data_IF_763537387983
#
_entry.id   IF_763537387983
#
_cell.length_a   1.000
_cell.length_b   1.000
_cell.length_c   1.000
_cell.angle_alpha   90.00
_cell.angle_beta   90.00
_cell.angle_gamma   90.00
#
_symmetry.space_group_name_H-M   'P 1'
#
loop_
_entity.id
_entity.type
_entity.pdbx_description
1 polymer ?
#
# COMPACT_ATOMS: atom_id res chain seq x y z
N UNK A 1 -18.14 -13.74 38.62
CA UNK A 1 -17.55 -12.71 39.59
C UNK A 1 -16.82 -11.79 38.69
N UNK A 2 -17.07 -10.47 38.36
CA UNK A 2 -16.38 -9.15 37.02
C UNK A 2 -14.89 -8.94 37.83
N UNK A 3 -14.13 -9.53 37.46
CA UNK A 3 -12.57 -8.82 37.44
C UNK A 3 -12.57 -6.76 37.47
N UNK A 4 -12.26 -6.31 38.52
CA UNK A 4 -12.55 -5.31 38.39
C UNK A 4 -11.22 -4.59 37.59
N UNK A 5 -11.90 -4.12 36.30
CA UNK A 5 -11.32 -3.32 35.10
C UNK A 5 -10.30 -2.45 35.96
N UNK A 6 -9.04 -2.27 36.56
CA UNK A 6 -8.72 -1.24 36.81
C UNK A 6 -7.57 -1.01 35.27
N UNK A 7 -7.81 0.39 34.64
CA UNK A 7 -7.40 0.26 33.61
C UNK A 7 -5.64 0.91 33.49
N UNK A 8 -4.88 0.11 34.13
CA UNK A 8 -3.63 0.09 34.17
C UNK A 8 -3.07 -1.25 33.81
N UNK A 9 -1.95 -1.10 33.34
CA UNK A 9 -0.78 -2.08 33.03
C UNK A 9 0.05 -1.22 34.31
N UNK A 10 0.70 -2.11 35.45
CA UNK A 10 1.37 -1.47 35.78
C UNK A 10 2.54 -1.29 35.66
N UNK A 11 3.41 -0.30 36.02
CA UNK A 11 4.49 0.41 35.55
C UNK A 11 5.22 1.22 34.18
N UNK A 12 4.04 1.62 33.75
CA UNK A 12 4.53 2.94 32.57
C UNK A 12 5.19 4.04 33.70
N UNK A 13 6.12 4.21 33.45
CA UNK A 13 6.67 5.52 34.31
C UNK A 13 6.20 6.83 33.80
N UNK A 14 5.47 8.06 34.65
CA UNK A 14 5.07 8.65 33.91
C UNK A 14 5.76 10.33 33.51
N UNK A 15 5.86 10.64 32.66
CA UNK A 15 6.95 11.63 32.08
C UNK A 15 6.41 13.07 32.38
N UNK A 16 7.53 13.92 32.92
CA UNK A 16 6.89 15.13 32.10
C UNK A 16 7.17 15.84 31.10
N UNK A 17 6.51 16.96 30.81
CA UNK A 17 5.82 17.37 29.56
C UNK A 17 6.96 17.58 28.75
N UNK A 18 8.34 18.11 28.33
CA UNK A 18 8.91 18.05 28.10
C UNK A 18 9.54 17.20 27.29
N UNK A 19 9.80 15.79 28.04
CA UNK A 19 10.22 14.63 27.84
C UNK A 19 8.93 13.64 26.76
N UNK A 20 7.50 13.93 27.44
CA UNK A 20 6.76 13.22 26.61
C UNK A 20 6.44 13.83 25.03
N UNK A 21 6.70 15.15 24.98
CA UNK A 21 6.71 15.94 23.90
C UNK A 21 7.62 15.58 22.72
N UNK A 22 8.72 15.49 23.42
CA UNK A 22 10.21 15.12 22.52
C UNK A 22 9.70 13.46 21.80
N UNK A 23 9.70 13.10 22.88
CA UNK A 23 9.36 11.34 22.49
C UNK A 23 8.15 11.32 21.55
N UNK A 24 7.08 11.85 21.51
CA UNK A 24 6.00 12.11 20.65
C UNK A 24 6.45 12.75 19.18
N UNK A 25 7.21 13.68 19.72
CA UNK A 25 8.02 14.15 18.01
C UNK A 25 8.90 13.29 17.62
N UNK A 26 10.01 12.54 18.45
CA UNK A 26 10.84 11.38 17.63
C UNK A 26 10.04 10.43 16.97
N UNK A 27 8.94 9.76 17.52
CA UNK A 27 8.48 8.71 17.26
C UNK A 27 7.44 8.88 16.19
N UNK A 28 6.25 9.91 15.89
CA UNK A 28 5.17 10.07 15.67
C UNK A 28 5.49 11.43 14.03
N UNK A 29 6.60 12.11 14.57
CA UNK A 29 6.86 13.86 13.81
C UNK A 29 6.16 14.86 14.75
N UNK A 30 6.45 16.19 14.75
CA UNK A 30 5.94 17.24 15.55
C UNK A 30 4.54 17.02 15.18
N UNK A 31 3.84 16.92 16.38
CA UNK A 31 2.81 16.88 17.44
C UNK A 31 3.00 17.80 18.63
N UNK A 32 2.18 18.63 18.52
CA UNK A 32 2.43 19.73 19.87
C UNK A 32 1.21 19.92 20.55
N UNK A 33 1.53 19.37 22.04
CA UNK A 33 0.46 19.05 22.86
C UNK A 33 -0.23 20.78 23.49
N UNK A 34 -1.52 21.22 23.50
CA UNK A 34 -1.93 22.77 23.99
C UNK A 34 -3.11 22.49 25.20
N UNK A 35 -3.17 24.05 25.62
CA UNK A 35 -4.12 23.50 26.85
C UNK A 35 -4.18 23.47 27.84
N UNK A 36 -3.00 23.17 28.27
CA UNK A 36 -2.58 22.26 29.95
C UNK A 36 -1.15 23.23 30.25
N UNK A 37 -1.51 23.37 31.36
CA UNK A 37 0.14 23.74 32.41
C UNK A 37 0.92 22.92 32.64
N UNK A 38 2.11 22.85 32.21
CA UNK A 38 3.38 21.70 32.31
C UNK A 38 2.84 21.38 33.38
N UNK A 39 3.19 22.11 35.21
CA UNK A 39 2.73 21.47 36.01
C UNK A 39 1.68 20.77 36.52
N UNK A 40 0.61 20.77 35.66
CA UNK A 40 -0.83 19.76 35.88
C UNK A 40 -0.43 18.98 34.57
N UNK A 41 0.38 18.64 33.82
CA UNK A 41 0.47 17.48 33.01
C UNK A 41 0.73 16.30 33.59
N UNK A 42 -0.01 15.23 33.22
CA UNK A 42 0.37 13.87 33.73
C UNK A 42 0.15 13.04 32.11
N UNK A 43 1.42 12.29 31.62
CA UNK A 43 2.01 11.38 30.43
C UNK A 43 2.40 10.44 30.24
N UNK A 44 2.25 9.23 29.32
CA UNK A 44 2.88 8.24 29.62
C UNK A 44 3.26 8.16 27.80
N UNK A 45 4.76 7.54 27.50
CA UNK A 45 4.61 7.03 26.22
C UNK A 45 5.53 5.79 26.67
N UNK A 46 5.15 4.81 26.37
CA UNK A 46 5.86 3.53 26.32
C UNK A 46 6.16 2.97 24.72
N UNK A 47 7.15 3.09 24.17
CA UNK A 47 7.73 2.78 22.86
C UNK A 47 7.39 0.88 22.81
N UNK A 48 7.30 0.66 21.67
CA UNK A 48 6.81 -0.99 21.23
C UNK A 48 7.35 -1.14 20.20
N UNK A 49 7.98 -2.47 20.08
CA UNK A 49 7.89 -3.43 18.52
C UNK A 49 7.31 -4.26 18.13
N UNK A 50 6.46 -4.04 17.04
CA UNK A 50 5.47 -4.91 16.54
C UNK A 50 5.99 -5.52 15.23
N UNK A 51 6.57 -6.70 15.31
CA UNK A 51 6.95 -7.58 13.55
C UNK A 51 8.12 -6.44 13.22
N UNK A 52 8.99 -5.71 14.02
CA UNK A 52 9.95 -5.18 13.51
C UNK A 52 9.06 -3.36 12.68
N UNK A 53 7.85 -2.88 13.43
CA UNK A 53 7.68 -1.84 13.32
C UNK A 53 7.03 -1.04 14.41
N UNK A 54 7.66 0.30 14.54
CA UNK A 54 7.49 0.99 15.46
C UNK A 54 6.67 1.29 16.32
N UNK A 55 5.51 1.05 17.67
CA UNK A 55 4.92 1.50 17.81
C UNK A 55 4.93 2.21 19.05
N UNK A 56 3.87 2.77 19.41
CA UNK A 56 3.81 3.18 20.88
C UNK A 56 2.61 3.18 21.37
N UNK A 57 2.66 3.04 23.12
CA UNK A 57 1.40 3.62 23.65
C UNK A 57 1.56 4.91 24.31
N UNK A 58 0.68 5.97 23.95
CA UNK A 58 0.95 7.19 24.68
C UNK A 58 -0.31 7.49 25.08
N UNK A 59 -0.27 7.81 26.19
CA UNK A 59 -1.63 8.70 27.21
C UNK A 59 -0.88 9.98 27.87
N UNK A 60 -2.32 10.78 27.74
CA UNK A 60 -1.76 11.86 28.45
C UNK A 60 -3.64 12.83 28.71
N UNK A 61 -3.20 14.13 29.73
CA UNK A 61 -4.57 14.41 29.97
C UNK A 61 -4.20 15.82 29.11
N UNK A 62 -3.52 15.89 28.05
CA UNK A 62 -3.64 17.11 27.33
C UNK A 62 -5.19 17.44 26.45
N UNK A 63 -5.49 19.06 26.54
CA UNK A 63 -6.59 19.23 25.91
C UNK A 63 -6.75 18.96 24.70
N UNK A 64 -5.35 19.14 23.85
CA UNK A 64 -5.22 19.39 22.58
C UNK A 64 -4.08 18.88 21.84
N UNK A 65 -4.25 17.91 21.71
CA UNK A 65 -2.68 17.78 20.37
C UNK A 65 -2.58 17.94 18.82
N UNK A 66 -1.76 18.85 18.20
CA UNK A 66 -1.76 19.29 16.97
C UNK A 66 -0.51 19.22 16.42
N UNK A 67 -1.02 18.80 15.32
CA UNK A 67 0.48 18.94 13.86
C UNK A 67 -0.30 19.61 12.80
N UNK A 68 0.89 21.02 12.79
CA UNK A 68 0.25 21.95 11.30
C UNK A 68 0.57 21.79 10.42
N UNK A 69 0.52 22.79 9.18
CA UNK A 69 0.98 22.58 7.69
C UNK A 69 2.17 23.47 8.26
N UNK A 70 2.93 23.78 9.10
CA UNK A 70 4.28 24.51 9.68
C UNK A 70 4.69 23.21 9.81
N UNK A 71 4.12 22.65 11.02
CA UNK A 71 5.16 21.14 11.12
C UNK A 71 5.40 20.35 10.06
N UNK A 72 4.64 19.84 9.47
CA UNK A 72 4.80 18.86 8.25
C UNK A 72 5.74 19.10 7.54
N UNK A 73 5.85 20.47 7.36
CA UNK A 73 7.18 21.25 6.09
C UNK A 73 8.39 20.99 7.07
N UNK A 74 8.14 21.23 8.50
CA UNK A 74 9.50 21.30 9.00
C UNK A 74 10.17 19.61 9.33
N UNK A 75 9.37 18.88 9.66
CA UNK A 75 10.00 17.21 9.65
C UNK A 75 10.23 16.37 8.38
N UNK A 76 8.75 16.42 7.23
CA UNK A 76 9.12 16.04 6.52
C UNK A 76 8.39 14.48 6.67
N UNK A 77 7.88 14.24 7.45
CA UNK A 77 7.23 12.86 8.19
C UNK A 77 6.33 12.30 6.89
N UNK A 78 6.69 11.01 6.70
CA UNK A 78 6.49 10.70 5.78
C UNK A 78 5.88 9.11 5.79
N UNK A 79 5.25 9.35 6.77
CA UNK A 79 4.40 7.54 7.33
C UNK A 79 3.03 7.67 7.55
N UNK A 80 2.53 6.29 7.64
CA UNK A 80 1.11 6.74 8.64
C UNK A 80 0.99 6.04 9.81
N UNK A 81 0.33 6.79 10.85
CA UNK A 81 -0.08 6.18 11.93
C UNK A 81 -1.55 5.34 12.23
N UNK A 82 -1.75 4.39 12.93
CA UNK A 82 -3.29 3.69 12.98
C UNK A 82 -3.16 4.14 14.46
N UNK A 83 -4.15 4.75 15.30
CA UNK A 83 -4.29 4.83 16.24
C UNK A 83 -5.65 4.52 16.56
N UNK A 84 -5.24 3.49 17.49
CA UNK A 84 -6.38 2.84 18.28
C UNK A 84 -6.89 3.59 19.84
N UNK A 85 -8.01 4.13 20.60
CA UNK A 85 -8.61 4.35 21.24
C UNK A 85 -8.56 3.27 22.41
N UNK A 86 -7.74 3.13 23.63
CA UNK A 86 -7.48 2.27 24.84
C UNK A 86 -8.59 2.21 25.91
N UNK A 87 -8.45 3.48 26.43
CA UNK A 87 -8.95 4.70 27.40
C UNK A 87 -9.43 5.95 27.32
N UNK A 88 -10.50 6.49 27.80
CA UNK A 88 -11.19 7.86 27.72
C UNK A 88 -12.00 7.74 26.28
N UNK A 89 -11.99 9.11 25.85
CA UNK A 89 -12.44 9.52 24.45
C UNK A 89 -11.76 10.51 23.93
N UNK A 90 -11.47 10.60 22.86
CA UNK A 90 -10.62 11.62 21.91
C UNK A 90 -11.77 11.90 20.85
N UNK A 91 -11.73 13.23 20.04
CA UNK A 91 -11.98 13.20 18.43
C UNK A 91 -10.61 13.51 18.14
N UNK A 92 -10.61 13.47 16.40
CA UNK A 92 -9.26 14.01 15.34
C UNK A 92 -10.10 14.97 14.61
N UNK A 93 -9.59 15.88 14.19
CA UNK A 93 -9.73 16.66 12.53
C UNK A 93 -8.84 16.63 12.25
N UNK A 94 -9.00 15.50 10.88
CA UNK A 94 -7.77 15.38 9.93
C UNK A 94 -8.51 15.36 8.30
N UNK A 95 -8.24 16.00 7.80
CA UNK A 95 -8.58 16.48 5.98
C UNK A 95 -9.97 16.85 6.36
N UNK A 96 -10.06 18.43 6.95
CA UNK A 96 -11.38 18.61 6.95
C UNK A 96 -12.40 17.89 7.69
N UNK A 97 -12.37 16.55 8.24
CA UNK A 97 -13.39 15.77 8.76
C UNK A 97 -13.10 15.89 10.02
N UNK A 98 -14.29 16.02 10.74
CA UNK A 98 -14.01 15.59 12.69
C UNK A 98 -14.82 14.37 12.71
N UNK A 99 -14.11 13.71 13.33
CA UNK A 99 -14.11 12.44 13.97
C UNK A 99 -14.36 11.94 15.47
N UNK A 100 -15.30 11.35 16.17
CA UNK A 100 -15.15 10.93 17.69
C UNK A 100 -14.77 9.42 17.44
N UNK A 101 -13.60 9.16 18.83
CA UNK A 101 -13.50 8.15 18.89
C UNK A 101 -13.68 7.41 19.96
N UNK A 102 -14.54 6.31 20.13
CA UNK A 102 -14.34 5.57 21.51
C UNK A 102 -13.55 4.54 21.64
N UNK A 103 -13.46 3.67 22.84
CA UNK A 103 -12.29 2.57 23.59
C UNK A 103 -13.01 1.19 22.31
N UNK A 104 -11.80 1.38 21.55
CA UNK A 104 -11.62 0.01 20.67
C UNK A 104 -11.65 0.84 18.91
N UNK A 105 -12.63 1.92 18.96
CA UNK A 105 -12.09 2.31 17.59
C UNK A 105 -10.73 3.23 16.97
N UNK A 106 -10.62 2.43 15.59
CA UNK A 106 -9.23 2.82 15.05
C UNK A 106 -9.31 3.70 14.05
N UNK A 107 -8.58 4.73 13.76
CA UNK A 107 -8.31 5.65 12.43
C UNK A 107 -6.84 5.66 12.25
N UNK A 108 -6.75 5.52 10.84
CA UNK A 108 -5.54 5.60 9.91
C UNK A 108 -5.29 7.52 9.73
N UNK A 109 -4.32 7.84 10.21
CA UNK A 109 -3.34 8.64 10.18
C UNK A 109 -2.18 9.47 9.04
N UNK A 110 -3.03 9.84 8.12
CA UNK A 110 -1.66 10.86 7.56
C UNK A 110 -0.97 11.88 7.89
N UNK A 111 0.70 11.15 8.00
CA UNK A 111 1.32 12.27 8.84
C UNK A 111 1.83 13.32 7.86
N UNK A 112 1.50 13.04 6.38
CA UNK A 112 2.33 14.11 5.27
C UNK A 112 0.73 15.37 5.19
N UNK A 113 0.08 15.36 6.37
CA UNK A 113 -1.20 16.36 7.00
C UNK A 113 -1.35 16.69 7.94
N UNK A 114 -1.65 17.72 8.29
CA UNK A 114 -2.10 18.17 9.07
C UNK A 114 -3.33 17.71 9.75
N UNK A 115 -3.15 17.54 11.41
CA UNK A 115 -3.86 16.73 12.54
C UNK A 115 -3.90 17.54 13.61
N UNK A 116 -5.78 17.44 14.25
CA UNK A 116 -5.39 17.74 15.67
C UNK A 116 -6.29 16.87 16.23
N UNK A 117 -6.02 16.24 17.66
CA UNK A 117 -6.68 15.52 18.32
C UNK A 117 -7.07 16.28 19.71
N UNK A 118 -8.24 16.36 20.09
CA UNK A 118 -8.76 16.30 20.76
C UNK A 118 -9.64 15.80 22.43
N UNK A 119 -9.31 16.15 23.49
CA UNK A 119 -9.92 15.29 24.57
C UNK A 119 -11.16 15.73 25.04
N UNK A 120 -11.86 14.79 24.17
CA UNK A 120 -13.67 15.28 24.91
C UNK A 120 -13.89 14.12 26.13
N UNK A 121 -12.86 13.52 27.34
CA UNK A 121 -13.65 12.74 28.50
C UNK A 121 -13.34 13.50 29.48
N UNK A 122 -14.48 15.12 29.35
CA UNK A 122 -14.32 15.65 30.60
C UNK A 122 -13.04 16.08 31.66
N UNK A 123 -12.10 16.24 30.86
CA UNK A 123 -10.70 17.06 31.49
C UNK A 123 -10.05 15.38 32.15
N UNK A 124 -10.26 14.20 31.94
CA UNK A 124 -10.11 12.71 32.76
C UNK A 124 -8.64 12.71 31.27
N UNK A 125 -7.57 11.61 31.67
CA UNK A 125 -6.75 11.20 31.02
C UNK A 125 -7.26 10.05 29.73
N UNK A 126 -6.66 10.61 28.73
CA UNK A 126 -6.69 9.44 27.51
C UNK A 126 -5.75 8.37 27.00
N UNK A 127 -5.67 7.21 26.66
CA UNK A 127 -4.53 6.72 26.07
C UNK A 127 -5.11 6.06 24.92
N UNK A 128 -4.03 5.92 24.27
CA UNK A 128 -4.00 5.38 22.35
C UNK A 128 -3.25 4.41 22.46
N UNK A 129 -3.07 3.38 21.43
CA UNK A 129 -1.58 3.12 20.89
C UNK A 129 -1.72 3.41 19.24
N UNK A 130 -0.35 3.25 19.34
CA UNK A 130 -0.25 4.07 18.07
C UNK A 130 0.40 2.97 17.03
N UNK A 131 0.68 2.57 16.02
CA UNK A 131 1.49 1.68 15.05
C UNK A 131 1.73 2.66 14.10
N UNK A 132 3.28 2.66 13.71
CA UNK A 132 4.03 3.40 12.44
C UNK A 132 3.82 2.63 11.13
N UNK A 133 3.51 3.39 10.24
CA UNK A 133 3.45 2.30 9.58
C UNK A 133 4.15 3.43 8.02
N UNK A 134 5.73 3.00 7.69
CA UNK A 134 6.25 3.46 6.63
C UNK A 134 4.86 3.36 5.23
N UNK A 135 4.97 4.89 4.59
CA UNK A 135 3.95 4.87 3.26
C UNK A 135 4.65 3.80 2.37
N UNK A 136 6.18 3.88 2.27
CA UNK A 136 6.60 3.44 0.28
C UNK A 136 6.22 1.73 0.82
N UNK A 137 6.06 1.21 1.76
CA UNK A 137 5.79 -0.70 2.66
C UNK A 137 4.56 -0.54 2.39
N UNK A 138 3.73 0.17 3.07
CA UNK A 138 2.42 -0.43 3.09
C UNK A 138 1.12 -0.11 2.04
N UNK A 139 1.73 1.25 1.16
CA UNK A 139 1.30 1.42 0.04
C UNK A 139 2.12 0.15 -1.27
N UNK A 140 2.97 0.06 -1.29
CA UNK A 140 3.60 -0.57 -1.94
C UNK A 140 3.18 -2.68 -1.70
N UNK A 141 2.84 -2.50 -0.50
CA UNK A 141 1.65 -4.33 -0.29
C UNK A 141 0.18 -4.38 -0.18
N UNK A 142 -0.57 -2.92 -0.52
CA UNK A 142 -1.90 -2.54 -0.02
C UNK A 142 -2.22 -2.87 -1.94
N UNK A 143 -1.61 -2.00 -2.18
CA UNK A 143 -1.46 -1.77 -3.87
C UNK A 143 -2.58 -0.71 -3.90
N UNK A 144 -2.54 0.08 -3.32
CA UNK A 144 -3.05 1.75 -3.54
C UNK A 144 -2.95 2.60 -2.17
N UNK A 145 -2.88 3.72 -2.07
CA UNK A 145 -2.51 4.46 -1.82
C UNK A 145 -4.05 4.87 -0.11
N UNK A 146 -3.82 4.15 1.03
CA UNK A 146 -5.02 4.86 1.61
C UNK A 146 -5.26 6.04 1.68
N UNK A 147 -7.01 6.51 2.28
CA UNK A 147 -6.82 7.83 2.31
C UNK A 147 -6.82 8.09 4.09
N UNK A 148 -5.81 9.00 4.79
CA UNK A 148 -5.43 9.09 5.57
C UNK A 148 -7.01 9.83 6.33
N UNK A 149 -7.44 9.62 7.37
CA UNK A 149 -8.54 10.63 8.24
C UNK A 149 -9.92 9.28 8.60
N UNK A 150 -9.61 7.99 7.58
CA UNK A 150 -10.37 7.05 7.88
C UNK A 150 -10.58 6.21 9.17
N UNK A 151 -11.83 6.21 9.82
CA UNK A 151 -11.88 5.55 10.77
C UNK A 151 -12.77 4.31 10.86
N UNK A 152 -12.50 3.22 11.70
CA UNK A 152 -13.53 2.22 12.03
C UNK A 152 -13.88 2.05 13.15
N UNK A 153 -15.01 1.75 13.73
CA UNK A 153 -15.86 1.53 15.16
C UNK A 153 -15.10 0.32 15.22
N UNK A 154 -14.81 0.26 16.63
CA UNK A 154 -14.35 -1.32 17.56
C UNK A 154 -15.28 -2.11 16.94
N UNK A 155 -14.79 -3.37 17.05
CA UNK A 155 -15.80 -4.75 16.64
C UNK A 155 -15.34 -5.34 15.19
N UNK A 156 -15.00 -4.28 14.66
CA UNK A 156 -14.08 -5.71 13.08
C UNK A 156 -13.20 -6.50 13.52
N UNK A 157 -13.58 -7.57 12.93
CA UNK A 157 -12.37 -8.99 13.34
C UNK A 157 -10.63 -8.41 12.48
N UNK A 158 -10.43 -7.28 11.96
CA UNK A 158 -9.47 -6.86 11.45
C UNK A 158 -9.01 -6.07 12.58
N UNK A 159 -9.55 -5.28 13.27
CA UNK A 159 -9.28 -4.32 14.32
C UNK A 159 -8.88 -5.16 15.44
N UNK A 160 -9.31 -6.01 15.80
CA UNK A 160 -9.64 -6.70 17.01
C UNK A 160 -8.03 -7.26 16.91
N UNK A 161 -7.53 -8.06 15.49
CA UNK A 161 -6.72 -8.27 16.09
C UNK A 161 -5.25 -7.77 15.71
N UNK A 162 -5.40 -6.74 15.33
CA UNK A 162 -4.42 -5.95 14.81
C UNK A 162 -3.64 -5.03 16.51
N UNK A 163 -5.38 -5.08 17.04
CA UNK A 163 -5.12 -3.98 18.30
C UNK A 163 -4.37 -5.67 19.13
N UNK A 164 -4.41 -6.71 19.00
CA UNK A 164 -4.32 -7.93 20.06
C UNK A 164 -2.91 -7.74 19.41
N UNK A 165 -2.39 -7.54 18.47
CA UNK A 165 -1.09 -7.90 17.88
C UNK A 165 -0.01 -6.90 18.34
N UNK A 166 -0.56 -5.57 18.76
CA UNK A 166 0.38 -4.56 19.11
C UNK A 166 0.07 -4.39 21.12
N UNK A 167 -0.55 -5.37 21.26
CA UNK A 167 -1.08 -5.20 23.40
C UNK A 167 -0.05 -6.50 23.41
N UNK A 168 -0.13 -7.55 22.76
CA UNK A 168 0.36 -8.78 23.33
C UNK A 168 1.85 -8.93 22.46
N UNK A 169 2.31 -8.09 22.26
CA UNK A 169 3.72 -7.68 21.25
C UNK A 169 4.68 -8.26 22.30
N UNK A 170 5.16 -9.35 22.47
CA UNK A 170 6.44 -9.88 23.24
C UNK A 170 7.67 -9.14 23.51
N UNK A 171 7.76 -8.56 22.20
CA UNK A 171 8.84 -7.71 21.96
C UNK A 171 8.94 -6.43 22.99
N UNK A 172 9.54 -6.34 23.45
CA UNK A 172 10.08 -5.06 24.48
C UNK A 172 11.55 -4.29 23.67
N UNK A 173 11.83 -3.57 23.78
CA UNK A 173 13.10 -2.56 22.99
C UNK A 173 13.50 -3.30 23.51
N UNK A 174 14.56 -3.83 22.16
CA UNK A 174 15.66 -4.41 21.69
C UNK A 174 15.58 -5.82 21.51
N UNK A 175 14.34 -6.38 21.56
CA UNK A 175 14.52 -7.53 20.82
C UNK A 175 15.31 -7.77 19.55
N UNK A 176 15.95 -8.54 18.68
CA UNK A 176 16.45 -9.17 17.47
C UNK A 176 15.72 -9.08 16.56
N UNK A 177 15.71 -8.62 15.46
CA UNK A 177 14.53 -9.02 14.58
C UNK A 177 14.94 -10.47 14.44
N UNK A 178 13.51 -11.28 14.62
CA UNK A 178 13.24 -12.58 13.85
C UNK A 178 12.91 -12.42 12.36
N UNK A 179 13.72 -13.56 11.57
CA UNK A 179 13.08 -13.95 10.08
C UNK A 179 11.34 -13.43 9.89
N UNK A 180 10.36 -14.13 10.76
CA UNK A 180 8.98 -14.21 11.58
C UNK A 180 8.43 -12.60 10.98
N UNK A 181 9.20 -11.88 11.96
CA UNK A 181 8.44 -10.35 11.53
C UNK A 181 8.59 -10.21 9.88
N UNK A 182 9.33 -10.46 9.40
CA UNK A 182 9.04 -10.16 7.97
C UNK A 182 7.58 -10.45 7.40
N UNK A 183 7.44 -11.43 7.68
CA UNK A 183 6.11 -12.10 7.11
C UNK A 183 5.02 -12.00 7.93
N UNK A 184 5.32 -11.15 9.58
CA UNK A 184 3.87 -10.88 10.19
C UNK A 184 3.50 -9.95 10.01
N UNK A 185 4.94 -8.58 9.69
CA UNK A 185 4.21 -7.72 9.26
C UNK A 185 4.01 -7.19 7.97
N UNK A 186 3.86 -8.62 7.02
CA UNK A 186 2.57 -8.61 5.99
C UNK A 186 0.82 -8.93 6.23
N UNK A 187 1.05 -9.65 7.41
CA UNK A 187 -0.21 -9.78 8.30
C UNK A 187 -0.80 -8.42 8.61
N UNK A 188 0.12 -7.75 8.98
CA UNK A 188 -0.36 -6.42 9.61
C UNK A 188 -0.82 -4.84 8.35
N UNK A 189 -0.13 -5.31 7.49
CA UNK A 189 -0.40 -4.46 6.12
C UNK A 189 -1.80 -5.15 5.69
N UNK A 190 -2.00 -6.43 5.51
CA UNK A 190 -3.00 -6.91 5.18
C UNK A 190 -4.46 -6.58 6.19
N UNK A 191 -4.66 -6.49 7.44
CA UNK A 191 -5.49 -6.23 8.52
C UNK A 191 -5.64 -4.68 8.37
N UNK A 192 -4.41 -3.58 8.27
CA UNK A 192 -4.92 -2.97 7.63
C UNK A 192 -5.33 -2.33 6.41
N UNK A 193 -4.98 -3.11 5.25
CA UNK A 193 -6.11 -3.37 4.35
C UNK A 193 -7.61 -3.74 4.63
N UNK A 194 -7.53 -4.59 5.19
CA UNK A 194 -9.12 -5.14 5.71
C UNK A 194 -9.65 -3.82 6.60
N UNK A 195 -9.23 -2.86 7.23
CA UNK A 195 -9.87 -2.10 7.87
C UNK A 195 -9.90 -0.69 6.96
N UNK A 196 -9.18 -0.62 6.23
CA UNK A 196 -9.62 0.79 5.08
C UNK A 196 -9.17 0.50 3.52
N UNK A 197 -9.34 -0.20 3.31
CA UNK A 197 -9.83 -0.97 1.72
C UNK A 197 -11.15 0.12 1.60
N UNK A 198 -10.78 0.96 0.00
CA UNK A 198 -12.02 1.57 -0.37
C UNK A 198 -13.57 0.89 -0.67
N UNK A 199 -14.17 1.28 -0.25
CA UNK A 199 -15.54 0.65 -0.29
C UNK A 199 -16.22 0.02 -1.59
N UNK A 200 -15.36 1.00 -2.40
CA UNK A 200 -15.01 0.84 -4.33
C UNK A 200 -13.66 1.05 -4.93
N UNK A 201 -13.20 0.40 -5.57
CA UNK A 201 -12.38 -0.18 -6.18
C UNK A 201 -12.12 0.99 -7.22
N UNK A 202 -12.35 2.14 -6.72
CA UNK A 202 -12.15 3.49 -8.14
C UNK A 202 -10.61 3.86 -8.59
N UNK A 203 -10.58 3.59 -9.70
CA UNK A 203 -8.88 3.09 -10.37
C UNK A 203 -8.22 4.18 -9.70
N UNK A 204 -7.33 3.78 -8.81
CA UNK A 204 -6.91 4.80 -7.59
C UNK A 204 -5.68 5.46 -9.25
N UNK A 205 -5.20 6.97 -9.29
CA UNK A 205 -4.54 7.35 -10.11
C UNK A 205 -3.16 7.04 -9.68
N UNK A 206 -2.73 6.29 -8.65
CA UNK A 206 -1.67 5.98 -8.34
C UNK A 206 -1.06 4.07 -9.25
N UNK A 207 -2.54 3.54 -9.08
CA UNK A 207 -2.54 1.89 -9.84
C UNK A 207 -2.44 2.44 -11.32
N UNK A 208 -2.93 3.42 -12.04
CA UNK A 208 -2.64 3.80 -13.33
C UNK A 208 -1.29 4.65 -13.54
N UNK A 209 -0.96 5.20 -12.90
CA UNK A 209 0.45 5.51 -12.73
C UNK A 209 1.85 4.01 -12.85
N UNK A 210 1.07 3.49 -11.66
CA UNK A 210 1.74 2.08 -11.60
C UNK A 210 1.70 1.06 -12.81
N UNK A 211 0.88 0.90 -13.13
CA UNK A 211 0.22 0.11 -14.48
C UNK A 211 0.88 0.53 -15.87
N UNK A 212 0.86 1.97 -15.97
CA UNK A 212 1.77 2.54 -16.97
C UNK A 212 3.34 2.35 -16.82
N UNK A 213 4.14 2.08 -15.80
CA UNK A 213 5.36 1.87 -15.30
C UNK A 213 5.72 0.44 -15.71
N UNK A 214 4.78 -0.49 -15.25
CA UNK A 214 4.93 -2.40 -15.39
C UNK A 214 4.71 -2.30 -17.02
N UNK A 215 3.48 -1.57 -17.75
CA UNK A 215 3.79 -1.72 -18.91
C UNK A 215 5.01 -1.27 -19.61
N UNK A 216 5.54 -0.12 -19.48
CA UNK A 216 7.25 0.07 -20.21
C UNK A 216 8.15 -0.75 -19.59
N UNK A 217 8.01 -1.35 -18.46
CA UNK A 217 8.75 -2.19 -17.73
C UNK A 217 8.89 -3.48 -18.91
N UNK A 218 7.77 -4.13 -19.16
CA UNK A 218 7.29 -5.07 -20.48
C UNK A 218 7.58 -4.83 -21.48
N UNK A 219 7.29 -3.59 -22.08
CA UNK A 219 7.86 -3.09 -23.60
C UNK A 219 9.35 -3.32 -23.30
N UNK A 220 9.84 -3.05 -22.84
CA UNK A 220 11.39 -3.18 -22.66
C UNK A 220 11.97 -4.26 -22.74
N UNK A 221 11.12 -5.17 -21.96
CA UNK A 221 11.80 -6.48 -21.70
C UNK A 221 11.24 -7.85 -22.25
N UNK A 222 10.18 -7.84 -23.19
CA UNK A 222 9.30 -8.44 -23.94
C UNK A 222 10.26 -9.80 -24.94
N UNK A 223 11.23 -8.99 -25.61
CA UNK A 223 11.91 -9.34 -26.33
C UNK A 223 12.83 -10.84 -25.56
N UNK A 224 13.34 -10.74 -24.36
CA UNK A 224 14.16 -12.00 -23.49
C UNK A 224 13.21 -12.96 -23.73
N UNK A 225 13.51 -13.87 -23.86
CA UNK A 225 13.02 -15.24 -23.42
C UNK A 225 12.64 -15.73 -21.74
N UNK A 226 13.54 -15.23 -21.25
CA UNK A 226 13.69 -15.49 -19.75
C UNK A 226 13.03 -14.06 -18.55
N UNK A 227 12.27 -12.74 -19.83
CA UNK A 227 11.62 -12.14 -19.08
C UNK A 227 10.15 -12.61 -18.88
N UNK A 228 9.72 -12.46 -17.29
CA UNK A 228 8.17 -13.27 -16.87
C UNK A 228 7.48 -12.44 -15.83
N UNK A 229 7.23 -12.62 -15.22
CA UNK A 229 5.93 -11.97 -14.22
C UNK A 229 6.90 -11.70 -12.76
N UNK A 230 7.59 -12.74 -12.96
CA UNK A 230 8.59 -12.26 -11.78
C UNK A 230 9.83 -10.98 -11.78
N UNK A 231 10.44 -11.05 -13.10
CA UNK A 231 11.54 -9.95 -13.10
C UNK A 231 10.53 -8.54 -13.38
N UNK A 232 9.36 -8.65 -14.22
CA UNK A 232 8.77 -7.34 -14.21
C UNK A 232 7.85 -7.24 -13.05
N UNK A 233 7.65 -7.59 -12.18
CA UNK A 233 7.44 -7.16 -10.66
C UNK A 233 9.34 -6.59 -9.99
N UNK A 234 10.00 -7.24 -9.94
CA UNK A 234 11.08 -7.26 -9.28
C UNK A 234 11.74 -5.58 -10.01
N UNK A 235 11.34 -5.57 -11.75
CA UNK A 235 11.86 -4.06 -11.99
C UNK A 235 10.78 -2.88 -11.89
N UNK A 236 9.69 -3.36 -11.63
CA UNK A 236 9.11 -2.55 -11.31
C UNK A 236 8.30 -2.29 -10.43
N UNK A 237 9.55 -2.44 -8.60
CA UNK A 237 9.61 -2.45 -7.40
C UNK A 237 8.36 -2.75 -6.72
N UNK A 238 8.05 -3.95 -7.11
CA UNK A 238 6.28 -4.72 -6.72
C UNK A 238 6.57 -5.99 -6.43
N UNK A 239 5.91 -6.37 -5.40
CA UNK A 239 5.20 -7.90 -5.29
C UNK A 239 4.76 -8.36 -6.73
N UNK A 240 5.16 -9.85 -6.80
CA UNK A 240 4.68 -10.45 -7.96
C UNK A 240 3.18 -10.55 -7.66
N UNK A 241 2.55 -10.61 -6.10
CA UNK A 241 1.11 -10.96 -5.60
C UNK A 241 0.30 -9.68 -5.90
N UNK A 242 1.03 -8.69 -5.96
CA UNK A 242 0.61 -7.32 -6.57
C UNK A 242 0.53 -7.53 -7.91
N UNK A 243 1.45 -7.22 -8.52
CA UNK A 243 1.93 -7.50 -10.18
C UNK A 243 0.31 -8.28 -10.50
N UNK A 244 0.31 -9.47 -10.16
CA UNK A 244 -0.69 -10.17 -10.22
C UNK A 244 -2.22 -9.60 -10.36
N UNK A 245 -2.29 -9.60 -8.98
CA UNK A 245 -3.54 -8.40 -8.64
C UNK A 245 -3.97 -7.17 -9.59
N UNK A 246 -3.12 -6.61 -10.35
CA UNK A 246 -3.39 -5.28 -11.29
C UNK A 246 -3.33 -5.42 -11.93
N UNK A 247 -2.96 -7.23 -12.75
CA UNK A 247 -3.65 -7.78 -14.08
C UNK A 247 -5.11 -8.01 -14.01
N UNK A 248 -5.23 -8.65 -13.01
CA UNK A 248 -6.63 -9.38 -12.52
C UNK A 248 -7.63 -8.41 -12.43
N UNK A 249 -7.75 -7.49 -11.71
CA UNK A 249 -8.43 -6.02 -11.67
C UNK A 249 -8.75 -5.54 -13.24
N UNK A 250 -8.30 -5.81 -14.20
CA UNK A 250 -8.01 -5.48 -15.91
C UNK A 250 -8.57 -6.63 -16.55
N UNK A 251 -9.11 -7.58 -16.04
CA UNK A 251 -9.40 -8.80 -17.02
C UNK A 251 -8.10 -9.31 -17.81
N UNK A 252 -7.32 -9.20 -17.39
CA UNK A 252 -5.78 -10.04 -17.79
C UNK A 252 -4.91 -10.86 -16.84
N UNK A 253 -3.76 -10.95 -17.12
CA UNK A 253 -2.48 -11.68 -16.75
C UNK A 253 -1.37 -11.23 -17.20
N UNK A 254 -0.08 -10.57 -16.30
CA UNK A 254 1.10 -10.11 -17.26
C UNK A 254 1.09 -11.17 -17.67
N UNK A 255 1.30 -12.50 -17.84
CA UNK A 255 1.70 -13.67 -18.28
C UNK A 255 1.11 -13.55 -20.47
N UNK A 256 -0.22 -13.50 -20.18
CA UNK A 256 -0.62 -12.84 -21.44
C UNK A 256 -0.50 -11.12 -22.25
N UNK A 257 -0.31 -10.73 -21.06
CA UNK A 257 0.45 -9.21 -21.68
C UNK A 257 1.77 -9.12 -22.36
N UNK A 258 2.60 -9.65 -21.88
CA UNK A 258 4.24 -10.23 -21.96
C UNK A 258 3.73 -11.01 -23.52
N UNK A 259 3.49 -11.90 -24.01
CA UNK A 259 2.60 -12.48 -24.88
C UNK A 259 2.22 -11.93 -26.05
N UNK A 260 1.02 -11.15 -25.65
CA UNK A 260 0.46 -10.14 -26.51
C UNK A 260 1.54 -8.52 -27.33
N UNK A 261 2.11 -8.12 -26.30
CA UNK A 261 3.89 -7.31 -27.11
C UNK A 261 4.70 -8.46 -28.03
N UNK A 262 4.71 -9.74 -27.21
CA UNK A 262 5.66 -10.50 -28.30
C UNK A 262 5.01 -11.13 -29.68
N UNK A 263 4.00 -11.28 -29.67
CA UNK A 263 2.98 -11.15 -30.89
C UNK A 263 2.64 -10.04 -31.73
N UNK A 264 2.49 -9.10 -31.54
CA UNK A 264 2.24 -7.77 -32.05
C UNK A 264 3.49 -6.85 -32.33
N UNK A 265 4.56 -7.84 -31.94
CA UNK A 265 6.29 -7.35 -32.72
C UNK A 265 6.47 -8.09 -33.47
N UNK A 266 6.01 -9.98 -33.43
CA UNK A 266 6.43 -10.36 -34.71
C UNK A 266 5.35 -10.45 -35.34
N UNK A 267 4.10 -9.77 -35.55
CA UNK A 267 3.63 -9.80 -36.82
C UNK A 267 3.83 -8.57 -37.65
N UNK A 268 4.80 -7.54 -36.65
CA UNK A 268 5.35 -6.35 -37.68
C UNK A 268 6.63 -6.92 -38.64
N UNK A 269 7.01 -7.46 -38.05
CA UNK A 269 8.67 -8.29 -38.48
C UNK A 269 8.13 -9.00 -39.51
N UNK A 270 6.73 -9.87 -39.58
CA UNK A 270 6.43 -11.02 -40.55
C UNK A 270 5.72 -10.28 -41.88
N UNK A 271 4.89 -9.12 -41.44
CA UNK A 271 4.56 -8.17 -42.33
C UNK A 271 5.83 -7.35 -43.25
N UNK A 272 6.79 -7.09 -42.13
CA UNK A 272 7.87 -6.46 -43.05
C UNK A 272 8.52 -7.71 -44.07
N UNK A 273 8.82 -8.82 -43.61
CA UNK A 273 9.57 -9.80 -44.56
C UNK A 273 8.89 -9.66 -45.57
N UNK A 274 7.10 -9.59 -45.42
CA UNK A 274 6.47 -10.52 -46.54
C UNK A 274 6.11 -9.11 -47.79
N UNK A 275 6.57 -8.00 -47.39
CA UNK A 275 6.83 -6.56 -47.96
C UNK A 275 8.02 -6.66 -48.71
N UNK A 276 8.86 -6.34 -48.37
CA UNK A 276 10.46 -6.51 -48.94
C UNK A 276 10.94 -7.47 -49.19
N UNK A 277 10.31 -8.81 -49.32
CA UNK A 277 10.26 -10.22 -49.83
C UNK A 277 11.94 -10.75 -48.91
N UNK A 278 12.10 -10.24 -47.75
CA UNK A 278 13.18 -10.73 -46.82
C UNK A 278 13.47 -12.39 -46.58
N UNK A 279 14.30 -13.06 -46.50
CA UNK A 279 14.58 -14.07 -46.69
C UNK A 279 14.99 -14.69 -45.07
N UNK A 280 14.26 -13.94 -43.65
CA UNK A 280 14.71 -14.14 -42.28
C UNK A 280 13.44 -15.42 -42.22
N UNK A 281 13.93 -16.32 -41.63
CA UNK A 281 13.44 -17.29 -41.34
C UNK A 281 12.41 -16.82 -40.28
N UNK A 282 11.48 -18.06 -40.33
CA UNK A 282 10.22 -17.65 -39.42
C UNK A 282 10.69 -17.73 -37.64
N UNK A 283 11.63 -18.74 -37.99
CA UNK A 283 12.11 -19.35 -36.82
C UNK A 283 12.98 -18.66 -35.73
N UNK A 284 14.13 -17.51 -36.82
CA UNK A 284 14.60 -16.14 -36.05
C UNK A 284 13.35 -15.27 -35.87
N UNK A 285 12.49 -15.04 -36.71
CA UNK A 285 11.63 -14.04 -35.71
C UNK A 285 10.86 -14.24 -34.42
N UNK A 286 10.71 -15.62 -34.59
CA UNK A 286 9.81 -15.82 -33.00
C UNK A 286 11.26 -15.96 -32.00
N UNK A 287 12.17 -16.36 -32.19
CA UNK A 287 13.42 -15.93 -31.12
C UNK A 287 13.96 -15.03 -31.21
N UNK A 288 13.74 -13.90 -31.94
CA UNK A 288 13.90 -12.19 -31.45
C UNK A 288 12.50 -11.97 -31.07
N UNK A 289 11.50 -12.37 -30.55
CA UNK A 289 10.44 -12.11 -30.45
C UNK A 289 10.51 -12.75 -28.97
N UNK A 290 11.40 -13.29 -28.67
CA UNK A 290 11.65 -13.85 -26.96
C UNK A 290 11.02 -15.31 -27.08
N UNK A 291 10.41 -15.87 -28.09
CA UNK A 291 9.80 -17.72 -28.14
C UNK A 291 10.91 -18.32 -28.05
N UNK A 292 10.91 -19.26 -26.75
CA UNK A 292 11.71 -19.84 -27.08
C UNK A 292 11.53 -21.84 -27.92
N UNK A 293 10.54 -21.44 -28.55
CA UNK A 293 9.80 -22.67 -29.28
C UNK A 293 9.65 -22.04 -30.83
N UNK A 294 9.51 -22.78 -31.70
CA UNK A 294 8.59 -22.61 -32.89
C UNK A 294 6.83 -22.82 -32.69
N UNK A 295 7.01 -24.03 -32.14
CA UNK A 295 5.84 -24.37 -32.38
C UNK A 295 4.57 -23.51 -31.09
N UNK A 296 5.41 -23.51 -30.04
CA UNK A 296 4.72 -22.62 -29.11
C UNK A 296 4.13 -21.30 -29.68
N UNK A 297 4.80 -20.45 -30.22
CA UNK A 297 4.82 -19.06 -31.19
C UNK A 297 3.83 -19.55 -32.10
N UNK A 298 3.56 -20.60 -33.11
CA UNK A 298 2.91 -20.52 -34.25
C UNK A 298 1.59 -20.96 -33.42
N UNK A 299 1.36 -22.27 -32.65
CA UNK A 299 0.03 -21.64 -31.60
C UNK A 299 -0.84 -20.73 -31.43
N UNK A 300 0.32 -20.00 -30.92
CA UNK A 300 -0.15 -18.36 -29.57
C UNK A 300 -0.42 -17.57 -31.13
N UNK A 301 0.39 -17.56 -32.22
CA UNK A 301 0.11 -16.90 -33.13
C UNK A 301 -1.19 -16.85 -33.87
N UNK A 302 -1.52 -18.06 -34.30
CA UNK A 302 -2.57 -18.83 -35.05
C UNK A 302 -3.91 -18.36 -34.14
N UNK A 303 -3.96 -18.72 -32.71
CA UNK A 303 -5.12 -18.28 -31.70
C UNK A 303 -5.38 -16.68 -31.58
N UNK A 304 -4.43 -15.55 -31.99
CA UNK A 304 -4.55 -14.64 -31.80
C UNK A 304 -4.94 -13.34 -32.95
N UNK A 305 -4.71 -14.26 -34.16
CA UNK A 305 -4.73 -13.64 -35.12
C UNK A 305 -5.42 -14.54 -36.54
N UNK A 306 -5.80 -15.40 -36.02
CA UNK A 306 -6.85 -16.64 -36.79
C UNK A 306 -6.01 -17.37 -37.79
N UNK A 307 -5.06 -16.99 -38.13
CA UNK A 307 -4.07 -17.64 -39.39
C UNK A 307 -2.63 -17.75 -38.72
N UNK A 308 -1.52 -18.83 -39.15
CA UNK A 308 -0.44 -19.05 -39.51
C UNK A 308 0.61 -17.83 -39.66
N UNK A 309 2.02 -17.85 -38.97
CA UNK A 309 2.65 -17.20 -38.87
C UNK A 309 3.32 -16.98 -40.48
N UNK A 310 3.19 -18.05 -41.66
CA UNK A 310 3.58 -18.27 -42.69
C UNK A 310 2.72 -17.53 -43.30
N UNK A 311 1.45 -17.40 -43.33
CA UNK A 311 0.05 -16.97 -44.11
C UNK A 311 0.00 -15.53 -43.85
N UNK A 312 0.93 -14.71 -42.96
CA UNK A 312 0.92 -13.44 -42.90
C UNK A 312 1.16 -12.38 -43.81
N UNK A 313 -0.27 -11.21 -44.37
CA UNK A 313 0.48 -10.94 -45.51
C UNK A 313 0.47 -9.02 -45.27
N UNK A 314 0.78 -8.62 -46.04
CA UNK A 314 1.24 -6.95 -45.90
C UNK A 314 -0.01 -6.66 -45.96
N UNK A 315 -1.09 -7.04 -46.17
CA UNK A 315 -2.69 -6.60 -45.95
C UNK A 315 -3.19 -6.91 -44.32
N UNK A 316 -2.70 -7.36 -43.33
CA UNK A 316 -3.68 -7.78 -42.43
C UNK A 316 -3.32 -6.66 -40.96
N UNK A 317 -2.94 -5.60 -41.45
CA UNK A 317 -2.28 -4.40 -40.35
C UNK A 317 -3.71 -3.30 -40.55
N UNK A 318 -3.63 -3.41 -42.09
CA UNK A 318 -4.75 -1.42 -42.32
C UNK A 318 -5.86 -1.84 -41.62
N UNK A 319 -6.77 -2.42 -41.32
CA UNK A 319 -7.70 -3.03 -40.40
C UNK A 319 -7.83 -2.63 -39.14
N UNK A 320 -6.37 -2.32 -38.26
CA UNK A 320 -6.63 -3.03 -36.91
C UNK A 320 -5.80 -2.04 -36.20
N UNK A 321 -4.51 -1.19 -36.95
CA UNK A 321 -3.96 0.29 -36.64
C UNK A 321 -4.91 1.14 -36.15
N UNK A 322 -6.17 1.58 -35.94
CA UNK A 322 -7.40 1.82 -35.71
C UNK A 322 -8.46 1.32 -34.40
N UNK A 323 -7.78 0.23 -34.14
CA UNK A 323 -8.92 -0.75 -32.71
C UNK A 323 -7.79 -1.69 -32.45
N UNK A 324 -7.17 -1.12 -31.21
CA UNK A 324 -6.88 -1.49 -30.47
C UNK A 324 -7.43 -1.06 -29.34
N UNK A 325 -8.60 -1.22 -29.49
CA UNK A 325 -10.10 -1.15 -28.33
C UNK A 325 -10.05 -2.52 -27.91
N UNK A 326 -9.23 -3.44 -26.97
CA UNK A 326 -9.97 -4.27 -26.18
C UNK A 326 -9.00 -4.40 -24.57
N UNK A 327 -8.92 -3.22 -24.29
CA UNK A 327 -9.46 -3.14 -22.42
C UNK A 327 -10.17 -1.97 -22.29
N UNK A 328 -11.61 -1.86 -21.73
CA UNK A 328 -12.54 -1.09 -20.47
C UNK A 328 -11.91 0.78 -21.55
N UNK A 329 -13.72 0.15 -22.64
CA UNK A 329 -14.07 1.64 -22.98
C UNK A 329 -15.03 1.87 -21.50
N UNK A 330 -14.60 3.41 -20.80
CA UNK A 330 -15.13 4.04 -20.48
C UNK A 330 -15.43 5.00 -21.08
N UNK A 331 -16.46 5.45 -21.59
CA UNK A 331 -17.00 6.85 -22.29
C UNK A 331 -17.20 7.72 -21.03
N UNK A 332 -16.44 8.84 -20.87
CA UNK A 332 -16.94 10.06 -20.23
C UNK A 332 -17.85 11.00 -21.06
N UNK A 333 -19.15 10.80 -20.54
CA UNK A 333 -20.23 11.62 -21.25
C UNK A 333 -20.35 12.66 -19.58
#
# INVERSE_FOLDING_TARGET
MPRESSGNIPGSPHLDFETWKELIRTMGGRFNPEGIDPKAFTGCVCPLSVCGLTAAEVGSNARRVERTHRDVRLDGADHYFTIFQVAGRSAMTHNEEAVRFDVGDVALVDTARPATFFNTNAGGPWKSVALLLPRRSLVSHLGFEPRGGLYRHSGTAAGRLLLDLILNSADGEGSPPSPADSYMRLTVYDLVGALFAPDDPAPSRHADKLFRRVRGVIKDGFADPDFGPCEAAARAGISLRYLQKLFTQRGSTCNEFIYSFRLDHAARLLQRRATLGASQALGEIAYACGFRDYRHFARKFRHRFGHGPGACSAEDNRARDGTVNYYGHERLS
#
